data_IF_457227289285
#
_entry.id   IF_457227289285
#
_cell.length_a   1.000
_cell.length_b   1.000
_cell.length_c   1.000
_cell.angle_alpha   90.00
_cell.angle_beta   90.00
_cell.angle_gamma   90.00
#
_symmetry.space_group_name_H-M   'P 1'
#
loop_
_entity.id
_entity.type
_entity.pdbx_description
1 polymer ?
#
# COMPACT_ATOMS: atom_id res chain seq x y z
N UNK A 1 17.94 6.90 -9.55
CA UNK A 1 17.39 8.52 -9.90
C UNK A 1 16.65 7.85 -10.62
N UNK A 2 15.13 8.42 -10.29
CA UNK A 2 13.86 7.56 -10.66
C UNK A 2 13.17 9.43 -11.22
N UNK A 3 13.18 9.70 -12.52
CA UNK A 3 13.32 10.93 -13.37
C UNK A 3 12.88 10.91 -14.21
N UNK A 4 12.62 12.01 -14.99
CA UNK A 4 11.21 12.35 -15.90
C UNK A 4 11.30 11.13 -16.96
N UNK A 5 12.14 10.35 -17.40
CA UNK A 5 11.89 8.92 -18.40
C UNK A 5 10.97 8.33 -17.91
N UNK A 6 11.39 7.95 -16.01
CA UNK A 6 10.16 6.55 -15.67
C UNK A 6 8.78 7.07 -15.60
N UNK A 7 8.00 8.78 -15.50
CA UNK A 7 7.62 9.43 -15.56
C UNK A 7 6.94 8.80 -17.13
N UNK A 8 7.57 9.34 -18.42
CA UNK A 8 7.18 9.02 -19.34
C UNK A 8 6.60 7.47 -19.98
N UNK A 9 7.62 6.54 -19.48
CA UNK A 9 8.06 4.81 -19.35
C UNK A 9 6.94 4.31 -18.52
N UNK A 10 5.93 5.24 -18.02
CA UNK A 10 4.44 4.86 -17.43
C UNK A 10 5.19 4.08 -16.10
N UNK A 11 6.50 3.47 -15.51
CA UNK A 11 7.30 3.80 -14.41
C UNK A 11 6.67 4.19 -13.06
N UNK A 12 5.24 4.65 -12.78
CA UNK A 12 4.86 4.98 -11.29
C UNK A 12 6.11 4.57 -10.45
N UNK A 13 6.24 5.21 -9.68
CA UNK A 13 7.20 4.91 -8.61
C UNK A 13 6.30 3.99 -7.73
N UNK A 14 5.48 2.92 -7.96
CA UNK A 14 4.70 2.11 -6.97
C UNK A 14 5.11 1.44 -5.81
N UNK A 15 5.12 1.74 -4.81
CA UNK A 15 6.10 1.52 -3.46
C UNK A 15 5.79 -0.50 -3.96
N UNK A 16 4.93 -0.82 -4.08
CA UNK A 16 4.51 -2.71 -3.79
C UNK A 16 6.00 -3.19 -4.86
N UNK A 17 6.57 -2.30 -5.59
CA UNK A 17 8.00 -3.07 -6.37
C UNK A 17 8.98 -3.79 -5.60
N UNK A 18 8.83 -2.87 -4.50
CA UNK A 18 10.38 -2.60 -3.43
C UNK A 18 10.13 -3.64 -2.45
N UNK A 19 9.02 -4.78 -2.55
CA UNK A 19 8.73 -5.66 -1.63
C UNK A 19 9.56 -6.49 -1.75
N UNK A 20 9.98 -7.60 -0.82
CA UNK A 20 10.96 -8.60 -1.43
C UNK A 20 10.01 -9.90 -1.51
N UNK A 21 10.42 -10.89 -2.11
CA UNK A 21 9.33 -12.17 -2.62
C UNK A 21 9.39 -12.98 -1.38
N UNK A 22 8.15 -13.96 -1.35
CA UNK A 22 8.45 -14.90 0.19
C UNK A 22 7.94 -14.08 1.39
N UNK A 23 7.50 -13.10 1.31
CA UNK A 23 6.92 -12.16 2.67
C UNK A 23 5.48 -11.85 2.79
N UNK A 24 5.36 -11.70 4.30
CA UNK A 24 4.06 -11.18 4.36
C UNK A 24 3.81 -9.94 4.58
N UNK A 25 2.73 -9.43 3.55
CA UNK A 25 2.66 -8.37 3.04
C UNK A 25 1.22 -7.91 3.26
N UNK A 26 1.00 -6.07 4.06
CA UNK A 26 0.23 -5.54 3.57
C UNK A 26 -0.24 -4.43 2.69
N UNK A 27 -1.13 -4.11 1.90
CA UNK A 27 -1.54 -3.07 0.91
C UNK A 27 -2.35 -2.08 1.59
N UNK A 28 -2.46 -1.36 1.95
CA UNK A 28 -3.43 0.07 2.44
C UNK A 28 -3.86 0.67 1.56
N UNK A 29 -5.19 0.77 1.40
CA UNK A 29 -5.27 1.58 0.01
C UNK A 29 -5.24 0.67 -1.53
N UNK A 30 -5.38 -0.88 -1.53
CA UNK A 30 -5.11 -1.45 -2.16
C UNK A 30 -5.77 -1.33 -3.27
N UNK A 31 -6.76 -0.71 -3.40
CA UNK A 31 -7.01 -0.36 -5.09
C UNK A 31 -8.15 -1.34 -5.09
N UNK A 32 -7.92 -1.72 -6.69
CA UNK A 32 -8.44 -2.99 -7.35
C UNK A 32 -7.08 -4.05 -7.40
N UNK A 33 -6.67 -4.38 -6.24
CA UNK A 33 -5.69 -5.48 -6.26
C UNK A 33 -4.89 -5.60 -7.23
N UNK A 34 -3.87 -4.76 -7.92
CA UNK A 34 -2.88 -4.65 -8.81
C UNK A 34 -1.39 -5.36 -7.84
N UNK A 35 -1.44 -4.45 -7.30
CA UNK A 35 -0.56 -5.03 -5.74
C UNK A 35 -0.35 -6.11 -5.04
N UNK A 36 -1.78 -6.93 -5.30
CA UNK A 36 -1.89 -8.07 -4.25
C UNK A 36 -1.49 -9.18 -5.18
N UNK A 37 -1.78 -9.15 -7.01
CA UNK A 37 -1.50 -10.46 -8.04
C UNK A 37 -0.14 -9.80 -7.88
N UNK A 38 0.37 -9.00 -8.00
CA UNK A 38 1.97 -9.29 -7.63
C UNK A 38 2.50 -9.50 -6.78
N UNK A 39 1.82 -9.18 -5.62
CA UNK A 39 2.85 -10.39 -4.60
C UNK A 39 2.58 -11.96 -4.32
N UNK A 40 1.36 -12.21 -4.54
CA UNK A 40 0.97 -13.78 -4.82
C UNK A 40 2.30 -13.97 -5.92
N UNK A 41 1.83 -13.44 -6.97
CA UNK A 41 2.88 -14.23 -8.45
C UNK A 41 4.53 -13.80 -7.40
N UNK A 42 4.51 -13.56 -6.92
CA UNK A 42 6.28 -13.99 -5.91
C UNK A 42 6.30 -14.28 -4.61
N UNK A 43 5.25 -15.35 -4.64
CA UNK A 43 5.20 -16.06 -3.34
C UNK A 43 4.72 -15.80 -2.17
N UNK A 44 4.40 -13.72 -2.27
CA UNK A 44 4.05 -13.15 -1.02
C UNK A 44 3.12 -13.54 -0.27
N UNK A 45 2.70 -13.83 1.37
CA UNK A 45 0.87 -13.85 1.51
C UNK A 45 0.71 -12.73 1.78
N UNK A 46 -0.68 -12.14 0.81
CA UNK A 46 -0.78 -10.79 0.64
C UNK A 46 -1.45 -10.53 1.07
N UNK A 47 -2.21 -9.24 1.77
CA UNK A 47 -3.40 -8.56 2.33
C UNK A 47 -3.71 -6.93 1.62
N UNK A 48 -4.99 -6.82 1.75
CA UNK A 48 -5.41 -5.29 1.35
C UNK A 48 -6.02 -4.92 2.44
N UNK A 49 -6.35 -3.81 2.59
CA UNK A 49 -7.18 -2.91 3.33
C UNK A 49 -7.59 -2.09 2.01
N UNK A 50 -9.13 -1.76 1.80
CA UNK A 50 -9.69 -0.98 0.92
C UNK A 50 -11.24 -0.39 1.28
N UNK A 51 -10.96 0.73 1.12
CA UNK A 51 -12.52 1.75 1.52
C UNK A 51 -13.62 2.04 0.88
N UNK A 52 -12.99 1.57 -0.81
CA UNK A 52 -13.94 1.83 -1.75
C UNK A 52 -14.53 0.08 -1.73
N UNK A 53 -16.18 -0.07 -1.33
CA UNK A 53 -16.42 -1.97 -1.45
C UNK A 53 -16.69 -2.23 -3.39
N UNK A 54 -16.21 -1.43 -4.08
CA UNK A 54 -15.93 -1.96 -5.59
C UNK A 54 -14.73 -3.23 -5.65
N UNK A 55 -13.96 -3.15 -4.39
CA UNK A 55 -12.96 -3.89 -4.76
C UNK A 55 -12.74 -5.52 -4.39
N UNK A 56 -14.85 -5.67 -3.87
CA UNK A 56 -15.16 -7.13 -3.21
C UNK A 56 -15.01 -7.87 -4.13
N UNK A 57 -15.62 -7.24 -5.78
CA UNK A 57 -15.98 -7.94 -7.11
C UNK A 57 -14.34 -8.59 -7.15
N UNK A 58 -13.27 -7.82 -6.89
CA UNK A 58 -12.11 -7.87 -7.57
C UNK A 58 -11.47 -9.42 -6.68
N UNK A 59 -11.91 -9.00 -5.28
CA UNK A 59 -11.25 -10.04 -4.05
C UNK A 59 -11.68 -11.18 -4.76
N UNK A 60 -13.08 -11.46 -4.76
CA UNK A 60 -14.07 -12.82 -4.75
C UNK A 60 -13.70 -13.60 -6.35
N UNK A 61 -12.93 -12.84 -7.03
CA UNK A 61 -12.98 -13.38 -8.49
C UNK A 61 -11.67 -13.87 -8.06
N UNK A 62 -10.79 -13.29 -7.31
CA UNK A 62 -9.02 -13.73 -7.47
C UNK A 62 -8.80 -14.41 -6.06
N UNK A 63 -9.66 -14.37 -5.36
CA UNK A 63 -9.87 -15.06 -3.63
C UNK A 63 -8.68 -14.31 -3.13
N UNK A 64 -8.39 -12.95 -3.82
CA UNK A 64 -7.72 -11.78 -2.77
C UNK A 64 -8.00 -11.94 -1.26
N UNK A 65 -7.52 -11.95 -0.20
CA UNK A 65 -7.43 -11.62 1.14
C UNK A 65 -7.73 -10.14 1.75
N UNK A 66 -8.89 -9.52 1.27
CA UNK A 66 -9.06 -7.93 1.75
C UNK A 66 -10.15 -7.64 2.96
N UNK A 67 -9.50 -6.68 3.41
CA UNK A 67 -10.86 -6.06 4.35
C UNK A 67 -11.25 -4.86 3.66
N UNK A 68 -12.01 -4.73 3.90
CA UNK A 68 -13.36 -3.78 3.13
C UNK A 68 -13.22 -2.74 4.05
N UNK A 69 -12.87 -1.70 4.57
CA UNK A 69 -13.27 -0.79 5.23
C UNK A 69 -11.83 0.05 4.96
N UNK A 70 -12.08 1.00 6.08
CA UNK A 70 -10.59 1.96 6.62
C UNK A 70 -9.44 1.35 7.53
N UNK A 71 -8.34 1.46 7.12
CA UNK A 71 -7.37 0.56 7.99
C UNK A 71 -7.38 1.18 9.72
N UNK A 72 -7.63 0.43 10.85
CA UNK A 72 -7.01 0.40 11.67
C UNK A 72 -6.72 -0.91 12.38
N UNK A 73 -5.63 -0.60 13.37
CA UNK A 73 -4.39 -1.71 13.64
C UNK A 73 -5.16 -3.30 14.00
N UNK A 74 -6.51 -3.17 14.62
CA UNK A 74 -7.05 -4.12 15.47
C UNK A 74 -7.38 -5.29 14.47
N UNK A 75 -7.67 -5.04 13.54
CA UNK A 75 -8.22 -5.85 12.02
C UNK A 75 -7.04 -6.82 12.05
N UNK A 76 -5.94 -7.14 12.58
CA UNK A 76 -4.80 -7.67 12.27
C UNK A 76 -3.88 -7.91 13.89
N UNK A 77 -2.93 -8.80 13.55
CA UNK A 77 -2.45 -9.08 14.96
C UNK A 77 -1.47 -8.20 15.35
N UNK A 78 -0.55 -7.84 15.73
CA UNK A 78 0.18 -7.05 16.25
C UNK A 78 1.47 -8.05 15.84
N UNK A 79 2.64 -7.34 15.46
CA UNK A 79 3.80 -7.84 14.65
C UNK A 79 3.71 -9.19 13.88
N UNK A 80 2.63 -9.13 12.82
CA UNK A 80 2.23 -9.90 11.85
C UNK A 80 2.89 -9.64 10.41
N UNK A 81 3.00 -8.29 10.50
CA UNK A 81 3.22 -8.45 8.77
C UNK A 81 4.93 -7.86 8.67
N UNK A 82 5.63 -8.47 7.67
CA UNK A 82 7.03 -8.30 7.24
C UNK A 82 7.37 -6.75 6.61
N UNK A 83 6.23 -6.81 5.82
CA UNK A 83 6.26 -5.49 4.96
C UNK A 83 4.73 -4.46 5.17
N UNK A 84 4.94 -3.34 5.17
CA UNK A 84 3.14 -2.78 4.62
C UNK A 84 3.04 -1.76 3.58
N UNK A 85 3.05 -1.55 2.61
CA UNK A 85 2.41 -0.33 1.60
C UNK A 85 1.25 0.44 1.65
N UNK A 86 1.86 1.64 1.51
CA UNK A 86 0.83 3.22 1.20
C UNK A 86 1.19 3.49 -0.34
N UNK A 87 0.16 3.06 -1.34
CA UNK A 87 0.62 3.81 -2.62
C UNK A 87 -0.36 4.93 -3.24
N UNK A 88 -0.12 6.36 -2.58
CA UNK A 88 -1.01 7.55 -2.49
C UNK A 88 -2.41 7.21 -1.44
N UNK A 89 -2.21 7.01 -0.44
CA UNK A 89 -2.96 7.04 0.61
C UNK A 89 -3.01 8.08 1.74
N UNK A 90 -1.72 8.05 2.12
CA UNK A 90 -1.11 9.03 2.93
C UNK A 90 -1.50 10.17 3.18
N UNK A 91 -1.82 10.94 1.96
CA UNK A 91 -2.55 12.17 1.70
C UNK A 91 -4.14 12.87 2.16
N UNK A 92 -4.16 11.41 2.02
CA UNK A 92 -5.65 10.80 2.04
C UNK A 92 -6.57 10.76 3.28
N UNK A 93 -5.43 10.37 4.58
CA UNK A 93 -5.65 10.02 5.57
C UNK A 93 -5.99 11.18 6.53
N UNK A 94 -7.11 10.59 8.06
CA UNK A 94 -7.28 12.49 8.63
C UNK A 94 -6.48 12.75 9.27
N UNK A 95 -5.30 11.46 9.91
CA UNK A 95 -4.50 11.64 11.19
C UNK A 95 -3.74 10.55 10.56
N UNK A 96 -2.37 11.06 9.92
CA UNK A 96 -1.11 10.57 9.73
C UNK A 96 0.29 10.01 10.44
N UNK A 97 -0.34 10.56 11.94
CA UNK A 97 0.79 10.37 13.11
C UNK A 97 0.29 8.63 13.29
N UNK A 98 -1.49 8.88 13.79
CA UNK A 98 -1.97 7.57 14.65
C UNK A 98 -2.03 6.68 13.25
N UNK A 99 -2.40 6.85 12.01
CA UNK A 99 -1.73 5.94 10.93
C UNK A 99 -0.79 5.52 11.04
N UNK A 100 0.34 6.00 10.83
CA UNK A 100 1.65 5.31 11.48
C UNK A 100 1.81 4.70 12.97
N UNK A 101 1.40 5.11 13.44
CA UNK A 101 1.54 4.70 15.10
C UNK A 101 0.86 3.19 14.56
N UNK A 102 -0.59 2.64 14.12
CA UNK A 102 -0.87 1.54 13.83
C UNK A 102 -0.52 0.70 12.73
N UNK A 103 0.18 0.94 12.14
CA UNK A 103 1.36 0.72 10.58
C UNK A 103 2.40 0.05 12.06
N UNK A 104 2.99 0.33 12.67
CA UNK A 104 4.07 0.45 13.46
C UNK A 104 3.56 -1.03 14.24
N UNK A 105 2.01 -0.93 14.68
CA UNK A 105 1.36 -1.92 16.15
C UNK A 105 1.76 -3.49 14.67
N UNK A 106 1.05 -3.45 13.88
CA UNK A 106 0.93 -4.59 12.42
C UNK A 106 2.53 -4.92 12.22
N UNK A 107 3.45 -4.25 11.97
CA UNK A 107 4.74 -4.44 11.75
C UNK A 107 5.36 -5.51 12.52
N UNK A 108 6.22 -6.51 12.17
CA UNK A 108 7.04 -6.91 12.58
C UNK A 108 8.54 -5.89 13.53
N UNK A 109 8.86 -6.55 14.17
CA UNK A 109 9.97 -5.90 14.74
C UNK A 109 11.16 -6.39 13.44
N UNK A 110 11.85 -5.33 12.69
CA UNK A 110 12.75 -4.29 11.87
C UNK A 110 11.58 -5.07 10.24
N UNK A 111 10.64 -4.94 10.50
CA UNK A 111 9.47 -4.94 9.29
C UNK A 111 9.83 -3.41 8.46
N UNK A 112 9.24 -3.22 7.30
CA UNK A 112 9.31 -1.63 7.02
C UNK A 112 8.17 -1.20 6.21
N UNK A 113 7.91 -0.12 6.30
CA UNK A 113 6.54 0.49 5.49
C UNK A 113 7.15 1.33 4.17
N UNK A 114 6.64 0.92 3.15
CA UNK A 114 7.67 1.43 1.62
C UNK A 114 6.27 2.15 1.11
N UNK A 115 6.12 3.75 1.58
CA UNK A 115 4.79 4.86 0.86
C UNK A 115 5.49 5.42 -0.37
N UNK A 116 4.39 5.79 -0.99
CA UNK A 116 4.88 6.70 -2.21
C UNK A 116 3.14 8.09 -1.84
N UNK A 117 3.95 9.19 -1.73
CA UNK A 117 2.66 10.74 -1.55
C UNK A 117 2.79 11.38 -3.32
N UNK A 118 2.24 12.12 -3.22
CA UNK A 118 2.34 13.41 -4.08
C UNK A 118 3.97 14.18 -3.20
N UNK A 119 4.76 15.08 -4.43
CA UNK A 119 5.64 16.00 -4.03
C UNK A 119 4.87 17.33 -3.77
N UNK A 120 4.72 17.82 -2.24
CA UNK A 120 3.97 19.07 -2.14
C UNK A 120 5.13 20.31 -3.04
N UNK A 121 6.42 19.82 -3.15
CA UNK A 121 6.80 21.05 -3.94
C UNK A 121 7.74 20.48 -5.53
N UNK A 122 6.46 19.53 -5.53
CA UNK A 122 6.90 19.16 -7.08
C UNK A 122 5.91 19.89 -8.20
N UNK A 123 6.61 19.92 -9.40
CA UNK A 123 5.34 20.53 -10.61
C UNK A 123 4.34 20.86 -10.51
N UNK A 124 3.69 19.32 -10.03
CA UNK A 124 2.21 19.65 -10.45
C UNK A 124 1.36 20.60 -9.29
N UNK A 125 2.03 20.32 -8.21
CA UNK A 125 1.61 21.57 -7.06
C UNK A 125 2.04 23.01 -7.09
N UNK A 126 3.10 23.46 -8.18
CA UNK A 126 3.65 24.39 -8.70
C UNK A 126 2.86 25.23 -9.46
N UNK A 127 1.73 24.24 -10.31
CA UNK A 127 1.08 24.79 -11.42
C UNK A 127 -0.42 24.73 -11.23
N UNK A 128 -0.78 23.66 -10.42
CA UNK A 128 -1.99 23.53 -10.41
C UNK A 128 -2.65 23.66 -8.65
N UNK A 129 -1.74 24.14 -7.89
CA UNK A 129 -2.30 24.20 -6.56
C UNK A 129 -2.38 23.17 -5.45
#
# INVERSE_FOLDING_TARGET
>A
MVGLRAWFDGLYCNPFRYVPRNVRVLDIGCGFGESLGYYEARGCEAYGVEADKNIRRVADKFGYNVHVGLFESDIYEPDFFDYVTMAQVIEHVVDPVETFKDVAKVLKSGGCLILSTPNAKGWGARMFG
#
